data_IF_128655651722
#
_entry.id   IF_128655651722
#
_cell.length_a   1.000
_cell.length_b   1.000
_cell.length_c   1.000
_cell.angle_alpha   90.00
_cell.angle_beta   90.00
_cell.angle_gamma   90.00
#
_symmetry.space_group_name_H-M   'P 1'
#
loop_
_entity.id
_entity.type
_entity.pdbx_description
1 polymer ?
#
# COMPACT_ATOMS: atom_id res chain seq x y z
N UNK A 1 -15.95 17.22 11.84
CA UNK A 1 -15.28 16.81 10.12
C UNK A 1 -15.80 15.74 9.99
N UNK A 2 -15.96 15.38 8.38
CA UNK A 2 -16.40 14.36 7.79
C UNK A 2 -15.23 13.18 7.57
N UNK A 3 -15.27 12.09 8.29
CA UNK A 3 -14.43 11.53 8.35
C UNK A 3 -13.87 10.72 6.71
N UNK A 4 -12.76 11.13 6.42
CA UNK A 4 -12.13 10.86 4.87
C UNK A 4 -12.60 9.33 4.72
N UNK A 5 -12.88 9.28 3.26
CA UNK A 5 -13.08 7.71 2.92
C UNK A 5 -12.68 7.92 1.43
N UNK A 6 -11.59 7.14 1.27
CA UNK A 6 -10.54 6.91 0.18
C UNK A 6 -11.28 6.02 -0.77
N UNK A 7 -12.30 5.06 -0.72
CA UNK A 7 -12.94 4.19 -1.45
C UNK A 7 -13.85 4.80 -3.03
N UNK A 8 -14.08 5.96 -2.84
CA UNK A 8 -15.20 6.85 -3.72
C UNK A 8 -13.95 7.60 -4.43
N UNK A 9 -12.26 7.40 -4.64
CA UNK A 9 -11.42 8.29 -5.10
C UNK A 9 -11.74 8.06 -6.60
N UNK A 10 -11.67 8.75 -7.33
CA UNK A 10 -11.56 9.12 -8.81
C UNK A 10 -10.12 9.31 -9.40
N UNK A 11 -9.46 8.64 -9.94
CA UNK A 11 -8.29 8.72 -11.03
C UNK A 11 -8.28 8.84 -12.15
N UNK A 12 -7.31 9.85 -13.00
CA UNK A 12 -7.78 9.96 -14.38
C UNK A 12 -6.92 8.54 -15.22
N UNK A 13 -7.05 8.38 -16.39
CA UNK A 13 -6.90 7.43 -17.00
C UNK A 13 -5.26 7.61 -17.39
N UNK A 14 -4.31 6.31 -17.07
CA UNK A 14 -3.33 6.39 -17.09
C UNK A 14 -2.37 6.51 -18.39
N UNK A 15 -1.11 7.35 -18.49
CA UNK A 15 -0.84 7.65 -19.80
C UNK A 15 -0.56 6.55 -20.52
N UNK A 16 -0.29 6.51 -22.13
CA UNK A 16 -0.27 5.56 -22.82
C UNK A 16 1.23 4.52 -22.85
N UNK A 17 1.99 5.30 -22.56
CA UNK A 17 3.39 4.69 -22.10
C UNK A 17 4.08 4.50 -21.23
N UNK A 18 2.58 4.37 -19.98
CA UNK A 18 3.46 3.81 -18.26
C UNK A 18 2.17 3.78 -17.51
N UNK A 19 2.53 3.25 -16.22
CA UNK A 19 1.44 3.10 -15.56
C UNK A 19 1.21 4.71 -14.44
N UNK A 20 0.07 4.86 -14.64
CA UNK A 20 -0.37 5.78 -13.22
C UNK A 20 0.48 5.41 -11.88
N UNK A 21 0.87 6.51 -11.19
CA UNK A 21 1.37 6.06 -10.09
C UNK A 21 0.61 6.84 -8.55
N UNK A 22 0.41 6.15 -7.83
CA UNK A 22 -0.14 6.58 -6.65
C UNK A 22 0.85 6.82 -5.38
N UNK A 23 1.16 7.41 -4.75
CA UNK A 23 1.91 7.52 -3.50
C UNK A 23 1.65 8.28 -2.03
N UNK A 24 1.48 7.20 -1.36
CA UNK A 24 0.95 7.30 0.16
C UNK A 24 2.39 7.31 1.04
N UNK A 25 2.02 8.67 2.27
CA UNK A 25 3.38 8.79 2.52
C UNK A 25 2.89 9.34 4.10
N UNK A 26 2.97 9.12 5.23
CA UNK A 26 2.96 9.59 6.36
C UNK A 26 4.73 10.37 7.14
N UNK A 27 4.57 11.74 7.34
CA UNK A 27 5.56 12.21 8.26
C UNK A 27 4.98 13.13 9.50
N UNK A 28 5.77 13.14 10.59
CA UNK A 28 5.59 13.89 11.39
C UNK A 28 5.59 15.20 11.30
N UNK A 29 5.17 16.37 11.86
CA UNK A 29 5.12 17.60 11.95
C UNK A 29 6.62 18.23 11.71
N UNK A 30 7.46 17.60 12.03
CA UNK A 30 8.93 18.52 11.30
C UNK A 30 9.68 17.36 10.05
N UNK A 31 8.69 16.63 9.51
CA UNK A 31 9.05 15.92 7.98
C UNK A 31 9.96 14.17 8.53
N UNK A 32 9.94 13.77 9.62
CA UNK A 32 10.56 12.40 9.66
C UNK A 32 9.40 11.34 9.44
N UNK A 33 9.92 10.79 8.47
CA UNK A 33 9.01 9.50 7.95
C UNK A 33 9.67 7.96 8.98
N UNK A 34 10.26 8.10 9.91
CA UNK A 34 10.80 6.61 10.74
C UNK A 34 10.54 7.51 12.03
N UNK A 35 10.75 6.46 13.07
CA UNK A 35 10.97 6.65 14.52
C UNK A 35 11.70 5.23 14.85
N UNK A 36 13.02 5.53 15.75
CA UNK A 36 13.59 4.36 15.70
C UNK A 36 13.63 2.85 15.37
N UNK A 37 14.01 3.15 13.60
CA UNK A 37 14.00 2.24 12.74
C UNK A 37 12.81 1.69 12.03
N UNK A 38 11.61 2.12 12.47
CA UNK A 38 10.62 1.95 11.44
C UNK A 38 9.32 2.94 11.58
N UNK A 39 8.18 2.93 10.90
CA UNK A 39 7.22 4.02 10.85
C UNK A 39 6.53 3.71 12.27
N UNK A 40 6.04 3.16 12.76
CA UNK A 40 5.98 2.70 13.95
C UNK A 40 5.54 4.18 15.07
N UNK A 41 4.15 4.54 15.51
CA UNK A 41 3.89 5.75 16.40
C UNK A 41 3.82 7.07 15.32
N UNK A 42 4.20 7.06 14.12
CA UNK A 42 3.82 7.86 13.24
C UNK A 42 2.14 7.79 12.75
N UNK A 43 1.62 6.26 12.18
CA UNK A 43 0.52 5.85 11.72
C UNK A 43 -0.45 5.98 12.89
N UNK A 44 -1.86 6.24 12.92
CA UNK A 44 -3.11 6.22 13.52
C UNK A 44 -4.05 4.79 13.08
N UNK A 45 -4.81 4.75 13.83
CA UNK A 45 -5.82 3.36 13.23
C UNK A 45 -6.80 4.13 12.35
N UNK A 46 -6.79 5.44 11.60
CA UNK A 46 -7.20 6.10 10.28
C UNK A 46 -6.60 6.28 9.09
N UNK A 47 -5.25 6.33 9.61
CA UNK A 47 -3.88 6.34 8.45
C UNK A 47 -4.11 5.24 7.65
N UNK A 48 -4.35 3.88 8.38
CA UNK A 48 -3.96 2.35 8.58
C UNK A 48 -4.94 1.88 7.63
N UNK A 49 -6.23 2.46 7.83
CA UNK A 49 -7.57 2.08 7.35
C UNK A 49 -7.21 3.25 5.51
N UNK A 50 -7.36 4.46 5.78
CA UNK A 50 -6.47 4.65 4.37
C UNK A 50 -6.10 4.26 3.43
N UNK A 51 -4.75 3.57 4.44
CA UNK A 51 -4.02 3.07 3.69
C UNK A 51 -4.58 1.67 2.64
N UNK A 52 -5.34 1.07 2.71
CA UNK A 52 -6.20 -0.11 2.58
C UNK A 52 -7.19 0.40 1.79
N UNK A 53 -7.67 1.71 2.08
CA UNK A 53 -8.93 2.00 1.15
C UNK A 53 -8.33 2.53 -0.12
N UNK A 54 -7.19 2.79 0.19
CA UNK A 54 -6.14 3.87 -1.38
C UNK A 54 -6.04 2.44 -2.34
N UNK A 55 -5.58 1.48 -1.76
CA UNK A 55 -4.43 0.21 -2.35
C UNK A 55 -5.89 -0.63 -3.06
N UNK A 56 -7.14 -0.24 -2.54
CA UNK A 56 -8.43 -0.83 -3.16
C UNK A 56 -8.32 -0.48 -4.76
N UNK A 57 -8.18 0.72 -5.30
CA UNK A 57 -7.37 1.30 -6.57
C UNK A 57 -6.68 0.66 -7.30
N UNK A 58 -5.61 0.19 -6.64
CA UNK A 58 -4.42 0.07 -7.45
C UNK A 58 -4.22 -1.70 -7.96
N UNK A 59 -3.90 -2.04 -9.06
CA UNK A 59 -3.60 -2.88 -9.93
C UNK A 59 -2.30 -3.33 -9.01
N UNK A 60 -0.73 -2.79 -8.66
CA UNK A 60 0.05 -3.37 -7.72
C UNK A 60 0.44 -2.56 -6.84
N UNK A 61 0.59 -3.15 -5.80
CA UNK A 61 1.27 -2.28 -4.76
C UNK A 61 3.17 -2.25 -4.34
N UNK A 62 3.21 -1.82 -4.67
CA UNK A 62 5.00 -1.97 -4.93
C UNK A 62 5.66 -1.75 -3.34
N UNK A 63 6.50 -2.53 -2.79
CA UNK A 63 7.35 -2.06 -1.61
C UNK A 63 8.65 -1.91 -1.65
N UNK A 64 9.71 -1.16 -1.29
CA UNK A 64 11.09 -1.35 -1.35
C UNK A 64 11.65 -3.02 -0.66
N UNK A 65 13.07 -3.23 -0.82
CA UNK A 65 13.05 -4.42 -0.47
C UNK A 65 13.92 -3.85 1.29
N UNK A 66 14.20 -2.36 1.17
CA UNK A 66 14.59 -1.91 2.21
C UNK A 66 13.31 -2.12 3.41
N UNK A 67 12.10 -1.08 3.06
CA UNK A 67 10.78 -1.24 4.00
C UNK A 67 10.48 -2.85 4.17
N UNK A 68 10.21 -3.62 3.28
CA UNK A 68 10.03 -5.21 3.59
C UNK A 68 10.94 -5.66 4.56
N UNK A 69 11.98 -5.51 4.63
CA UNK A 69 12.93 -5.85 5.46
C UNK A 69 12.69 -5.46 7.34
N UNK A 70 12.39 -4.00 7.27
CA UNK A 70 12.20 -3.05 8.28
C UNK A 70 10.51 -3.72 8.90
N UNK A 71 9.42 -3.97 8.23
CA UNK A 71 8.19 -4.19 8.72
C UNK A 71 7.18 -4.68 8.04
N UNK A 72 8.07 -5.99 7.34
CA UNK A 72 7.38 -6.65 6.89
C UNK A 72 5.90 -6.43 5.87
N UNK A 73 5.98 -5.12 5.60
CA UNK A 73 4.99 -4.93 4.41
C UNK A 73 4.21 -6.11 3.33
N UNK A 74 3.13 -5.35 3.02
CA UNK A 74 2.32 -6.56 2.54
C UNK A 74 1.36 -6.24 1.88
N UNK A 75 0.97 -6.60 0.72
CA UNK A 75 0.00 -5.49 -0.51
C UNK A 75 -1.29 -6.07 -0.02
N UNK A 76 -1.63 -6.72 1.29
CA UNK A 76 -2.96 -7.07 1.51
C UNK A 76 -4.03 -5.57 2.05
N UNK A 77 -5.23 -5.90 1.55
CA UNK A 77 -6.68 -4.89 1.98
C UNK A 77 -6.78 -5.30 3.65
N UNK A 78 -6.48 -6.59 4.22
CA UNK A 78 -7.16 -6.69 5.46
C UNK A 78 -8.51 -6.69 5.76
N UNK A 79 -9.13 -6.44 4.80
CA UNK A 79 -10.66 -5.91 4.94
C UNK A 79 -11.42 -6.33 3.68
N UNK A 80 -12.25 -7.49 3.99
CA UNK A 80 -12.95 -8.32 3.18
C UNK A 80 -14.33 -7.79 2.38
N UNK A 81 -14.82 -6.50 2.80
CA UNK A 81 -15.45 -5.79 1.86
C UNK A 81 -14.63 -4.67 1.20
N UNK A 82 -13.78 -4.64 1.17
CA UNK A 82 -12.88 -3.73 0.07
C UNK A 82 -12.25 -4.81 -1.09
N UNK A 83 -12.31 -6.06 -0.26
CA UNK A 83 -11.95 -7.36 -1.34
C UNK A 83 -13.00 -7.21 -2.75
N UNK A 84 -14.31 -7.67 -1.53
CA UNK A 84 -15.83 -7.50 -2.07
C UNK A 84 -15.89 -6.46 -3.60
N UNK A 85 -15.94 -5.00 -2.95
CA UNK A 85 -15.70 -4.00 -4.02
C UNK A 85 -14.64 -3.85 -5.14
N UNK A 86 -13.34 -4.87 -4.69
CA UNK A 86 -12.42 -4.70 -5.92
C UNK A 86 -13.46 -5.41 -7.12
N UNK A 87 -14.07 -7.00 -6.41
CA UNK A 87 -14.28 -7.74 -7.89
C UNK A 87 -15.49 -7.27 -8.39
N UNK A 88 -16.19 -6.38 -7.53
CA UNK A 88 -17.51 -6.09 -8.21
C UNK A 88 -17.00 -4.85 -9.30
N UNK A 89 -16.16 -3.82 -9.08
CA UNK A 89 -15.75 -3.19 -9.84
C UNK A 89 -14.67 -3.89 -11.32
N UNK A 90 -14.66 -5.21 -11.08
CA UNK A 90 -13.69 -6.02 -11.93
C UNK A 90 -12.61 -5.84 -11.97
N UNK A 91 -11.85 -6.02 -10.81
CA UNK A 91 -10.33 -6.06 -10.28
C UNK A 91 -10.38 -7.34 -9.98
N UNK A 92 -8.84 -8.02 -9.77
CA UNK A 92 -8.73 -9.22 -9.34
C UNK A 92 -8.96 -8.66 -7.61
N UNK A 93 -9.28 -9.95 -6.82
CA UNK A 93 -9.84 -9.80 -5.26
C UNK A 93 -9.08 -8.94 -4.81
N UNK A 94 -7.61 -9.30 -4.89
CA UNK A 94 -6.00 -8.34 -4.13
C UNK A 94 -5.23 -8.30 -5.46
N UNK A 95 -4.68 -7.02 -4.83
CA UNK A 95 -3.69 -6.27 -5.98
C UNK A 95 -2.51 -6.57 -5.77
N UNK A 96 -1.65 -7.08 -7.32
CA UNK A 96 -0.44 -7.82 -6.99
C UNK A 96 0.57 -6.93 -6.37
N UNK A 97 1.19 -7.93 -4.94
CA UNK A 97 2.38 -7.48 -5.06
C UNK A 97 3.68 -7.65 -5.41
N UNK A 98 4.21 -6.41 -5.49
CA UNK A 98 5.52 -6.13 -6.24
C UNK A 98 7.07 -5.71 -5.17
N UNK A 99 8.37 -6.16 -4.78
CA UNK A 99 8.78 -5.74 -4.37
C UNK A 99 10.08 -5.46 -5.38
N UNK A 100 10.69 -3.45 -5.17
CA UNK A 100 12.15 -3.29 -5.53
C UNK A 100 12.88 -3.46 -4.96
N UNK A 101 14.03 -3.76 -5.57
CA UNK A 101 15.15 -3.89 -5.17
C UNK A 101 16.61 -3.86 -6.62
N UNK A 102 17.35 -3.37 -5.86
CA UNK A 102 18.77 -3.24 -7.10
C UNK A 102 19.89 -4.44 -7.10
N UNK A 103 19.89 -4.81 -6.11
CA UNK A 103 20.57 -5.88 -5.35
C UNK A 103 20.33 -7.72 -5.46
N UNK A 104 18.64 -7.79 -5.23
CA UNK A 104 18.18 -8.72 -5.31
C UNK A 104 18.25 -9.26 -4.25
N UNK A 105 18.53 -8.36 -3.20
CA UNK A 105 18.62 -9.45 -1.59
C UNK A 105 17.46 -8.54 -1.05
N UNK A 106 16.25 -10.10 -1.00
CA UNK A 106 14.93 -9.84 -0.69
C UNK A 106 14.72 -11.16 0.37
N UNK A 107 14.14 -11.09 1.79
CA UNK A 107 13.60 -12.07 2.28
C UNK A 107 12.73 -12.98 1.88
N UNK A 108 13.20 -14.14 1.29
CA UNK A 108 12.32 -15.04 0.12
C UNK A 108 11.42 -16.09 1.43
N UNK A 109 11.67 -15.92 2.84
CA UNK A 109 10.91 -16.54 3.98
C UNK A 109 10.05 -15.91 4.52
N UNK A 110 9.99 -14.50 3.83
CA UNK A 110 8.97 -12.98 4.73
C UNK A 110 7.50 -13.62 4.43
N UNK A 111 6.08 -13.38 4.90
CA UNK A 111 5.00 -13.76 4.68
C UNK A 111 4.98 -13.32 3.42
N UNK A 112 5.07 -12.20 3.08
CA UNK A 112 5.21 -11.91 1.72
C UNK A 112 5.30 -12.13 0.42
N UNK A 113 5.74 -13.96 0.42
CA UNK A 113 6.26 -14.82 -0.48
C UNK A 113 5.42 -15.90 -0.29
N UNK A 114 5.24 -16.12 1.25
CA UNK A 114 5.11 -17.62 1.47
C UNK A 114 3.54 -17.81 1.86
N UNK A 115 2.49 -16.66 1.59
CA UNK A 115 1.25 -16.33 1.82
C UNK A 115 0.36 -15.87 0.99
#
# INVERSE_FOLDING_TARGET
MPVPDYTTLEFPDPPDDRPYVIVDMIASADGKTVIEDNEAGLGSRTDRRLLHELRLHADVVLAGAGTLRATGASPRLYDEDLEALRVQRGKSRMPIGAVISASGNVPLDAAFFTS
#
